data_IF_292724467308
#
_entry.id   IF_292724467308
#
_cell.length_a   1.000
_cell.length_b   1.000
_cell.length_c   1.000
_cell.angle_alpha   90.00
_cell.angle_beta   90.00
_cell.angle_gamma   90.00
#
_symmetry.space_group_name_H-M   'P 1'
#
loop_
_entity.id
_entity.type
_entity.pdbx_description
1 polymer ?
#
# COMPACT_ATOMS: atom_id res chain seq x y z
N UNK A 1 3.96 -37.36 -18.43
CA UNK A 1 3.68 -36.62 -17.13
C UNK A 1 4.61 -36.11 -16.81
N UNK A 2 5.14 -35.15 -15.91
CA UNK A 2 6.16 -35.36 -15.07
C UNK A 2 6.40 -33.48 -14.58
N UNK A 3 6.75 -33.27 -13.83
CA UNK A 3 6.20 -32.51 -12.38
C UNK A 3 6.53 -30.75 -12.41
N UNK A 4 5.78 -30.33 -12.26
CA UNK A 4 5.73 -28.73 -11.26
C UNK A 4 6.88 -28.41 -10.90
N UNK A 5 7.79 -27.66 -11.53
CA UNK A 5 8.24 -26.67 -10.35
C UNK A 5 7.90 -25.47 -9.82
N UNK A 6 8.07 -26.20 -8.38
CA UNK A 6 7.22 -24.96 -7.52
C UNK A 6 8.43 -24.18 -6.96
N UNK A 7 8.31 -23.09 -7.61
CA UNK A 7 9.10 -21.68 -7.33
C UNK A 7 8.37 -20.79 -6.55
N UNK A 8 8.42 -21.20 -5.23
CA UNK A 8 7.99 -20.32 -3.97
C UNK A 8 8.90 -19.08 -3.99
N UNK A 9 8.58 -18.50 -4.40
CA UNK A 9 8.65 -16.65 -4.45
C UNK A 9 9.63 -16.55 -2.71
N UNK A 10 10.99 -16.41 -3.19
CA UNK A 10 12.03 -16.30 -1.75
C UNK A 10 11.09 -14.85 -1.07
N UNK A 11 11.06 -15.14 0.54
CA UNK A 11 10.31 -13.92 1.07
C UNK A 11 12.16 -13.39 1.69
N UNK A 12 11.75 -12.04 0.53
CA UNK A 12 12.75 -11.03 0.45
C UNK A 12 12.31 -10.53 2.01
N UNK A 13 13.19 -9.94 2.94
CA UNK A 13 13.08 -9.06 4.13
C UNK A 13 11.76 -8.30 3.94
N UNK A 14 10.80 -8.75 4.45
CA UNK A 14 9.44 -8.12 3.60
C UNK A 14 9.65 -5.94 4.18
N UNK A 15 10.03 -5.36 3.46
CA UNK A 15 9.63 -4.28 3.00
C UNK A 15 8.32 -4.00 2.82
N UNK A 16 7.54 -2.91 4.05
CA UNK A 16 6.43 -2.58 3.70
C UNK A 16 6.09 -2.45 2.45
N UNK A 17 4.47 -3.12 2.46
CA UNK A 17 3.95 -3.07 0.71
C UNK A 17 3.83 -2.06 0.07
N UNK A 18 3.45 -0.64 1.46
CA UNK A 18 3.02 0.16 0.93
C UNK A 18 4.69 1.35 0.56
N UNK A 19 5.69 0.85 1.32
CA UNK A 19 6.74 1.39 0.88
C UNK A 19 7.42 0.73 -0.63
N UNK A 20 7.31 -0.49 -0.40
CA UNK A 20 7.84 -0.89 -1.69
C UNK A 20 6.88 -0.32 -3.17
N UNK A 21 5.50 -0.15 -3.19
CA UNK A 21 4.82 0.81 -3.67
C UNK A 21 5.27 2.15 -4.30
N UNK A 22 5.41 2.94 -2.76
CA UNK A 22 5.74 3.96 -3.07
C UNK A 22 7.30 4.20 -4.11
N UNK A 23 8.54 3.44 -3.64
CA UNK A 23 9.78 3.22 -4.37
C UNK A 23 9.50 3.16 -6.05
N UNK A 24 8.61 2.10 -6.20
CA UNK A 24 8.18 1.89 -7.45
C UNK A 24 7.10 3.27 -8.42
N UNK A 25 6.80 3.56 -7.67
CA UNK A 25 5.77 5.22 -8.36
C UNK A 25 6.98 5.84 -8.58
N UNK A 26 7.66 5.83 -7.36
CA UNK A 26 8.78 7.25 -7.88
C UNK A 26 9.84 7.03 -8.75
N UNK A 27 10.04 5.75 -9.26
CA UNK A 27 10.76 5.48 -10.14
C UNK A 27 9.52 5.74 -11.58
N UNK A 28 8.30 5.14 -11.42
CA UNK A 28 8.19 5.19 -13.00
C UNK A 28 6.66 5.98 -12.30
N UNK A 29 6.55 7.27 -12.33
CA UNK A 29 4.97 8.01 -12.36
C UNK A 29 3.68 7.55 -13.04
N UNK A 30 4.17 7.38 -14.17
CA UNK A 30 3.44 6.54 -15.16
C UNK A 30 2.40 5.43 -14.81
N UNK A 31 2.97 4.56 -13.33
CA UNK A 31 1.98 3.59 -13.21
C UNK A 31 1.03 4.04 -12.44
N UNK A 32 0.77 5.39 -11.51
CA UNK A 32 -0.02 5.85 -10.97
C UNK A 32 -1.43 5.62 -12.14
N UNK A 33 -1.18 6.09 -13.43
CA UNK A 33 -2.50 6.08 -14.36
C UNK A 33 -2.24 4.80 -14.89
N UNK A 34 -1.19 3.67 -15.08
CA UNK A 34 -1.60 2.84 -15.69
C UNK A 34 -2.46 1.59 -14.76
N UNK A 35 -2.36 1.69 -13.48
CA UNK A 35 -2.55 0.51 -12.77
C UNK A 35 -3.94 1.64 -11.72
N UNK A 36 -4.84 0.21 -11.64
CA UNK A 36 -6.13 0.35 -11.32
C UNK A 36 -6.36 0.38 -9.75
N UNK A 37 -6.48 1.45 -9.25
CA UNK A 37 -6.04 2.08 -6.94
C UNK A 37 -7.57 2.14 -7.29
N UNK A 38 -8.38 1.33 -5.79
CA UNK A 38 -8.72 1.74 -5.03
C UNK A 38 -8.67 2.90 -4.06
N UNK A 39 -8.60 3.85 -4.25
CA UNK A 39 -8.26 4.46 -2.92
C UNK A 39 -8.93 4.59 -2.20
N UNK A 40 -10.15 4.60 -1.98
CA UNK A 40 -11.23 4.39 -0.71
C UNK A 40 -10.69 3.39 0.11
N UNK A 41 -10.51 1.73 -0.82
CA UNK A 41 -10.13 1.21 0.35
C UNK A 41 -8.46 0.91 1.01
N UNK A 42 -7.94 1.33 -0.06
CA UNK A 42 -6.64 1.61 0.24
C UNK A 42 -6.59 2.50 1.99
N UNK A 43 -7.17 3.80 1.87
CA UNK A 43 -7.49 4.42 3.01
C UNK A 43 -8.14 3.81 4.51
N UNK A 44 -8.67 2.52 4.51
CA UNK A 44 -8.75 1.47 5.56
C UNK A 44 -7.56 1.04 6.48
N UNK A 45 -6.36 0.98 5.95
CA UNK A 45 -5.03 0.69 5.90
C UNK A 45 -4.72 1.63 7.39
N UNK A 46 -5.56 2.83 7.25
CA UNK A 46 -4.90 3.65 8.67
C UNK A 46 -3.48 3.58 8.75
N UNK A 47 -2.17 3.97 7.94
CA UNK A 47 -0.86 3.36 8.32
C UNK A 47 -0.28 4.59 7.45
N UNK A 48 1.10 5.34 7.75
CA UNK A 48 1.60 6.54 7.58
C UNK A 48 2.03 6.10 5.77
N UNK A 49 2.40 5.09 5.50
CA UNK A 49 3.40 5.02 4.27
C UNK A 49 2.12 4.64 3.37
N UNK A 50 0.72 4.05 3.66
CA UNK A 50 -0.25 4.13 2.90
C UNK A 50 -0.57 5.25 2.34
N UNK A 51 -0.96 6.36 3.49
CA UNK A 51 -1.59 7.99 3.86
C UNK A 51 -0.51 8.01 2.59
N UNK A 52 1.19 8.12 2.84
CA UNK A 52 1.41 8.85 1.83
C UNK A 52 1.84 8.60 0.11
N UNK A 53 1.43 7.03 0.18
CA UNK A 53 1.28 6.70 -1.06
C UNK A 53 0.05 6.98 -1.95
N UNK A 54 -1.18 7.63 -1.28
CA UNK A 54 -2.13 8.01 -1.65
C UNK A 54 -1.58 9.46 -1.94
N UNK A 55 -1.15 9.85 -1.46
CA UNK A 55 -0.93 11.41 -2.07
C UNK A 55 -0.22 11.50 -2.78
N UNK A 56 0.09 10.91 -2.80
CA UNK A 56 1.79 10.47 -4.40
C UNK A 56 1.14 10.18 -5.50
N UNK A 57 -0.07 9.40 -5.36
CA UNK A 57 -0.87 8.75 -6.67
C UNK A 57 -1.54 9.70 -6.81
N UNK A 58 -2.09 10.91 -5.98
CA UNK A 58 -3.30 11.64 -6.20
C UNK A 58 -2.57 12.72 -7.17
N UNK A 59 -1.22 13.24 -6.43
CA UNK A 59 -0.40 14.20 -7.35
C UNK A 59 -0.14 13.99 -8.46
N UNK A 60 0.82 12.48 -8.71
CA UNK A 60 0.70 11.89 -9.62
C UNK A 60 -0.09 12.05 -10.98
N UNK A 61 -1.45 11.56 -10.35
CA UNK A 61 -2.64 11.04 -11.73
C UNK A 61 -3.02 12.80 -11.77
N UNK A 62 -2.55 13.84 -11.22
CA UNK A 62 -3.22 15.34 -11.63
C UNK A 62 -2.66 15.93 -12.64
N UNK A 63 -0.76 15.42 -12.36
CA UNK A 63 0.09 15.73 -13.20
C UNK A 63 0.66 14.94 -13.88
N UNK A 64 0.12 14.50 -14.93
CA UNK A 64 0.56 13.16 -15.95
C UNK A 64 2.21 13.50 -16.23
N UNK A 65 2.86 14.01 -16.67
CA UNK A 65 4.10 14.92 -17.26
C UNK A 65 5.27 15.03 -15.84
N UNK A 66 4.46 14.89 -14.69
CA UNK A 66 5.30 14.67 -13.50
C UNK A 66 6.83 13.62 -13.21
N UNK A 67 7.73 13.91 -13.35
CA UNK A 67 8.82 12.76 -13.30
C UNK A 67 9.17 12.75 -11.57
N UNK A 68 10.11 11.53 -11.43
CA UNK A 68 10.44 11.26 -9.54
C UNK A 68 10.82 12.30 -8.86
N UNK A 69 11.77 13.56 -9.88
CA UNK A 69 11.96 14.78 -8.79
C UNK A 69 11.26 15.66 -8.62
N UNK A 70 9.88 15.49 -9.47
CA UNK A 70 8.65 16.56 -8.61
C UNK A 70 8.13 15.68 -8.09
N UNK A 71 7.98 14.65 -8.19
CA UNK A 71 7.10 13.42 -6.50
C UNK A 71 8.12 14.18 -5.38
N UNK A 72 9.26 13.85 -5.94
CA UNK A 72 10.28 13.98 -4.36
C UNK A 72 10.35 15.49 -3.96
N UNK A 73 9.95 16.56 -4.71
CA UNK A 73 9.86 17.71 -4.37
C UNK A 73 8.57 18.29 -3.52
N UNK A 74 7.52 17.04 -4.31
CA UNK A 74 6.39 17.31 -3.55
C UNK A 74 6.19 17.05 -2.01
N UNK A 75 7.19 16.31 -1.85
CA UNK A 75 7.46 15.42 -0.56
C UNK A 75 8.60 16.07 0.33
N UNK A 76 9.28 17.43 -0.02
CA UNK A 76 10.70 17.98 0.40
C UNK A 76 10.47 18.47 1.53
N UNK A 77 11.50 18.55 2.77
CA UNK A 77 11.03 18.87 3.97
C UNK A 77 10.00 18.29 4.69
N UNK A 78 9.77 17.28 4.44
CA UNK A 78 9.04 16.57 5.32
C UNK A 78 10.06 15.37 5.78
N UNK A 79 9.56 14.87 6.90
CA UNK A 79 10.25 13.67 7.58
C UNK A 79 10.32 12.04 6.03
N UNK A 80 9.05 12.21 5.66
CA UNK A 80 8.68 11.25 4.94
C UNK A 80 9.42 11.07 3.33
N UNK A 81 9.63 12.96 2.92
CA UNK A 81 10.41 12.71 1.78
C UNK A 81 11.69 12.40 1.81
N UNK A 82 12.45 12.21 3.16
CA UNK A 82 14.10 12.51 3.69
C UNK A 82 14.30 10.87 3.55
N UNK A 83 12.97 10.19 4.02
CA UNK A 83 12.81 8.52 3.94
C UNK A 83 13.02 8.25 2.77
N UNK A 84 12.06 8.81 1.42
CA UNK A 84 11.78 8.69 0.06
C UNK A 84 13.05 8.54 -0.59
N UNK A 85 13.94 9.67 -0.11
CA UNK A 85 15.02 10.08 -0.85
C UNK A 85 16.23 9.30 -0.52
N UNK A 86 16.64 8.76 0.57
CA UNK A 86 17.01 7.90 0.99
C UNK A 86 16.84 5.99 0.49
N UNK A 87 15.73 6.24 0.46
CA UNK A 87 15.55 4.95 -0.88
C UNK A 87 15.68 4.74 -2.09
N UNK A 88 15.81 5.70 -2.80
CA UNK A 88 16.24 6.10 -3.99
C UNK A 88 17.58 6.04 -3.61
N UNK A 89 18.35 5.99 -3.23
CA UNK A 89 19.67 6.06 -3.32
C UNK A 89 20.09 5.16 -2.79
N UNK A 90 19.53 3.98 -2.45
CA UNK A 90 19.76 2.60 -1.64
C UNK A 90 19.49 1.83 -2.22
N UNK A 91 18.72 1.92 -3.94
CA UNK A 91 18.33 0.90 -4.51
C UNK A 91 18.93 0.03 -5.26
N UNK A 92 19.31 -0.80 -5.35
CA UNK A 92 19.97 -1.48 -6.45
C UNK A 92 19.47 -1.87 -7.53
N UNK A 93 19.30 -1.39 -8.52
CA UNK A 93 19.08 -1.28 -10.44
C UNK A 93 17.49 -2.20 -10.09
N UNK A 94 16.82 -2.14 -10.01
CA UNK A 94 15.46 -3.04 -9.81
C UNK A 94 15.44 -3.36 -11.57
N UNK A 95 15.80 -4.10 -12.35
CA UNK A 95 15.46 -4.45 -13.91
C UNK A 95 13.93 -3.44 -14.50
N UNK A 96 13.61 -2.79 -15.75
CA UNK A 96 12.94 -1.81 -15.56
C UNK A 96 11.68 -2.56 -16.40
N UNK A 97 12.14 -3.75 -16.56
CA UNK A 97 11.12 -4.94 -16.95
C UNK A 97 10.54 -6.00 -15.81
N UNK A 98 9.45 -5.46 -15.75
CA UNK A 98 8.89 -5.99 -13.95
C UNK A 98 8.21 -4.94 -13.33
N UNK A 99 8.54 -3.32 -13.29
CA UNK A 99 8.00 -2.70 -12.19
C UNK A 99 6.29 -2.45 -12.13
N UNK A 100 5.81 -2.57 -13.20
CA UNK A 100 4.33 -2.64 -13.26
C UNK A 100 3.79 -3.84 -12.68
N UNK A 101 4.14 -4.93 -13.45
CA UNK A 101 3.52 -5.94 -12.24
C UNK A 101 4.02 -5.64 -11.07
N UNK A 102 4.87 -5.59 -10.84
CA UNK A 102 5.57 -5.75 -9.23
C UNK A 102 4.70 -4.20 -8.51
N UNK A 103 4.38 -3.40 -9.35
CA UNK A 103 3.81 -2.58 -8.28
C UNK A 103 2.24 -2.70 -8.35
N UNK A 104 1.62 -3.20 -9.51
CA UNK A 104 -0.18 -3.77 -9.84
C UNK A 104 0.12 -5.14 -8.49
N UNK A 105 1.04 -5.67 -8.48
CA UNK A 105 1.04 -7.30 -7.32
C UNK A 105 0.91 -6.24 -6.11
N UNK A 106 1.82 -5.52 -5.41
CA UNK A 106 1.46 -4.97 -4.85
C UNK A 106 0.46 -4.59 -3.93
N UNK A 107 0.06 -3.44 -5.44
CA UNK A 107 -1.40 -2.40 -4.90
C UNK A 107 -2.48 -3.31 -5.08
N UNK A 108 -3.02 -4.85 -5.58
CA UNK A 108 -3.34 -5.65 -4.86
C UNK A 108 -3.43 -6.16 -3.60
N UNK A 109 -2.38 -6.89 -3.21
CA UNK A 109 -2.32 -7.11 -1.87
C UNK A 109 -2.12 -6.13 -0.74
N UNK A 110 -1.87 -4.78 -0.81
CA UNK A 110 -2.53 -3.90 -0.41
C UNK A 110 -4.27 -3.51 -0.16
N UNK A 111 -4.65 -3.85 -1.44
CA UNK A 111 -6.41 -3.88 -1.01
C UNK A 111 -6.90 -5.00 -0.61
N UNK A 112 -5.82 -5.82 -0.87
CA UNK A 112 -6.97 -7.25 -0.19
C UNK A 112 -6.46 -7.79 1.42
N UNK A 113 -5.67 -6.80 1.91
CA UNK A 113 -5.44 -6.64 3.48
C UNK A 113 -6.51 -5.43 3.99
N UNK A 114 -6.88 -4.87 2.81
CA UNK A 114 -7.33 -3.77 3.48
C UNK A 114 -8.74 -4.19 3.50
N UNK A 115 -9.23 -5.23 2.69
CA UNK A 115 -10.63 -6.41 2.81
C UNK A 115 -11.35 -6.96 3.75
N UNK A 116 -9.57 -7.23 4.21
CA UNK A 116 -9.50 -8.41 5.44
C UNK A 116 -9.87 -7.66 6.69
N UNK A 117 -8.94 -6.61 6.74
CA UNK A 117 -9.43 -6.03 8.12
C UNK A 117 -10.69 -4.92 8.05
N UNK A 118 -11.19 -4.64 7.29
CA UNK A 118 -12.93 -4.37 7.42
C UNK A 118 -13.27 -5.68 7.67
N UNK A 119 -13.23 -6.65 6.75
CA UNK A 119 -14.18 -7.88 7.20
C UNK A 119 -13.98 -8.21 8.97
N UNK A 120 -12.83 -8.37 9.64
CA UNK A 120 -12.45 -8.07 10.61
C UNK A 120 -13.11 -7.28 11.38
N UNK A 121 -12.94 -6.18 11.10
CA UNK A 121 -13.67 -4.96 12.51
C UNK A 121 -15.38 -5.17 11.86
N UNK A 122 -16.21 -5.60 10.94
CA UNK A 122 -17.39 -5.90 10.61
C UNK A 122 -17.69 -7.25 11.67
N UNK A 123 -17.07 -8.04 11.67
CA UNK A 123 -17.30 -9.39 12.36
C UNK A 123 -17.22 -8.92 13.74
N UNK A 124 -16.41 -8.37 14.52
CA UNK A 124 -16.06 -7.88 15.83
C UNK A 124 -17.18 -7.17 16.15
N UNK A 125 -17.52 -5.91 15.67
CA UNK A 125 -18.99 -5.43 15.75
C UNK A 125 -20.34 -5.96 15.53
N UNK A 126 -19.85 -6.89 15.21
CA UNK A 126 -21.49 -7.90 15.01
C UNK A 126 -21.45 -8.86 16.59
N UNK A 127 -20.46 -9.04 17.24
CA UNK A 127 -20.15 -9.97 18.23
C UNK A 127 -20.03 -8.56 19.58
N UNK A 128 -19.72 -6.91 19.49
CA UNK A 128 -20.36 -6.52 20.64
C UNK A 128 -21.52 -6.50 21.24
N UNK A 129 -22.88 -6.71 20.37
CA UNK A 129 -23.87 -6.26 21.32
C UNK A 129 -24.70 -7.53 22.14
N UNK A 130 -23.60 -8.36 21.86
CA UNK A 130 -23.90 -9.92 22.72
C UNK A 130 -23.29 -9.58 24.07
N UNK A 131 -22.52 -9.11 24.51
CA UNK A 131 -21.43 -8.63 25.80
C UNK A 131 -22.66 -7.54 26.61
N UNK A 132 -23.34 -6.54 26.06
CA UNK A 132 -23.88 -5.76 26.78
C UNK A 132 -25.70 -6.45 27.51
N UNK A 133 -25.72 -6.89 26.85
CA UNK A 133 -27.38 -7.27 27.39
C UNK A 133 -27.13 -8.19 28.46
N UNK A 134 -25.53 -8.76 28.87
CA UNK A 134 -25.50 -9.47 30.37
C UNK A 134 -25.21 -8.96 31.44
N UNK A 135 -24.90 -7.40 31.30
CA UNK A 135 -25.05 -6.66 32.59
C UNK A 135 -25.54 -5.87 32.77
N UNK A 136 -27.06 -5.55 32.12
CA UNK A 136 -27.89 -5.13 32.35
C UNK A 136 -29.06 -5.30 33.35
N UNK A 137 -29.10 -6.60 34.60
CA UNK A 137 -29.95 -6.97 34.97
C UNK A 137 -30.21 -6.12 36.58
N UNK A 138 -30.81 -4.77 37.02
CA UNK A 138 -31.03 -4.30 38.25
C UNK A 138 -31.79 -5.02 39.10
N UNK A 139 -30.82 -6.26 39.84
CA UNK A 139 -31.69 -6.64 41.09
C UNK A 139 -32.26 -5.47 41.80
N UNK A 140 -33.33 -4.83 41.96
CA UNK A 140 -34.54 -5.08 42.76
C UNK A 140 -35.65 -3.95 42.35
#
# INVERSE_FOLDING_TARGET
AEPALNTRPKQRVQKPAALAALELLLHQPDLAQSTEINVEQLRLLDDPDTSLLLELLEFARSHPNTGTYALLGHCYGTPQGNRLTQLLKNEKITPEAGRSHEFSFIIKSLQQEAEKQAMRRQLLERLKPLSRSAKNEPMD
#
